data_IF_372372900932
#
_entry.id   IF_372372900932
#
_cell.length_a   1.000
_cell.length_b   1.000
_cell.length_c   1.000
_cell.angle_alpha   90.00
_cell.angle_beta   90.00
_cell.angle_gamma   90.00
#
_symmetry.space_group_name_H-M   'P 1'
#
loop_
_entity.id
_entity.type
_entity.pdbx_description
1 polymer ?
#
# COMPACT_ATOMS: atom_id res chain seq x y z
N UNK A 1 15.45 17.56 -17.00
CA UNK A 1 14.06 18.50 -15.69
C UNK A 1 13.48 17.08 -15.94
N UNK A 2 13.28 16.36 -15.09
CA UNK A 2 11.97 15.71 -14.87
C UNK A 2 10.47 16.15 -14.94
N UNK A 3 10.04 16.75 -15.77
CA UNK A 3 8.38 16.95 -15.04
C UNK A 3 8.10 15.95 -14.88
N UNK A 4 7.40 15.65 -13.51
CA UNK A 4 6.68 14.28 -13.29
C UNK A 4 5.29 15.44 -12.54
N UNK A 5 4.22 15.07 -13.68
CA UNK A 5 3.16 15.42 -13.32
C UNK A 5 2.58 15.12 -11.54
N UNK A 6 2.48 16.04 -11.07
CA UNK A 6 1.28 14.95 -10.35
C UNK A 6 0.46 14.52 -10.75
N UNK A 7 0.02 13.59 -10.23
CA UNK A 7 -1.74 12.88 -10.24
C UNK A 7 -2.36 13.04 -9.38
N UNK A 8 -3.11 13.80 -9.37
CA UNK A 8 -4.40 14.27 -8.62
C UNK A 8 -4.93 12.57 -8.58
N UNK A 9 -5.51 11.99 -6.51
CA UNK A 9 -5.89 11.23 -6.94
C UNK A 9 -6.26 10.68 -5.24
N UNK A 10 -6.75 9.19 -5.18
CA UNK A 10 -6.09 8.74 -3.67
C UNK A 10 -4.99 8.10 -3.26
N UNK A 11 -4.13 8.00 -2.11
CA UNK A 11 -3.02 7.41 -2.24
C UNK A 11 -3.53 6.49 -1.27
N UNK A 12 -2.93 5.23 -2.07
CA UNK A 12 -3.18 3.77 -1.33
C UNK A 12 -2.17 3.26 -0.96
N UNK A 13 -2.00 1.86 -0.31
CA UNK A 13 -1.39 0.93 0.08
C UNK A 13 -1.89 0.12 0.12
N UNK A 14 -1.27 -0.97 -0.93
CA UNK A 14 -1.90 -1.91 -1.10
C UNK A 14 -1.03 -3.30 -1.40
N UNK A 15 -0.96 -4.12 -0.04
CA UNK A 15 -0.15 -5.24 0.40
C UNK A 15 -0.36 -6.57 -0.53
N UNK A 16 0.20 -7.40 -0.61
CA UNK A 16 0.51 -8.69 -1.13
C UNK A 16 1.50 -9.65 -0.63
N UNK A 17 0.86 -10.90 -0.63
CA UNK A 17 1.42 -11.83 0.62
C UNK A 17 1.09 -13.13 -0.37
N UNK A 18 2.85 -13.52 -1.08
CA UNK A 18 2.33 -14.81 -1.75
C UNK A 18 3.68 -14.98 -2.49
N UNK A 19 3.66 -16.48 -3.03
CA UNK A 19 4.86 -16.72 -4.17
C UNK A 19 3.77 -17.10 -5.37
N UNK A 20 3.58 -18.14 -5.13
CA UNK A 20 2.59 -18.58 -6.33
C UNK A 20 1.18 -18.25 -6.90
N UNK A 21 0.89 -18.80 -5.61
CA UNK A 21 -0.74 -17.86 -5.30
C UNK A 21 -0.52 -16.72 -4.46
N UNK A 22 -1.04 -15.91 -5.30
CA UNK A 22 -0.61 -14.36 -4.47
C UNK A 22 -2.35 -13.98 -3.69
N UNK A 23 -1.99 -13.52 -2.23
CA UNK A 23 -2.99 -12.63 -2.03
C UNK A 23 -2.88 -11.14 -1.39
N UNK A 24 -3.84 -10.51 -2.23
CA UNK A 24 -4.13 -9.08 -1.93
C UNK A 24 -4.66 -8.95 -0.69
N UNK A 25 -3.78 -7.89 0.50
CA UNK A 25 -4.84 -7.26 0.98
C UNK A 25 -5.78 -6.43 1.48
N UNK A 26 -6.73 -6.27 2.47
CA UNK A 26 -7.10 -4.76 2.20
C UNK A 26 -6.44 -3.67 2.79
N UNK A 27 -6.82 -2.55 1.45
CA UNK A 27 -6.03 -1.50 1.07
C UNK A 27 -6.25 -0.55 2.18
N UNK A 28 -4.89 -0.06 2.52
CA UNK A 28 -5.19 1.40 3.28
C UNK A 28 -4.82 2.01 2.45
N UNK A 29 -5.28 3.24 3.04
CA UNK A 29 -5.56 5.05 2.54
C UNK A 29 -4.93 5.87 3.36
N UNK A 30 -3.92 6.73 2.85
CA UNK A 30 -3.43 8.05 3.44
C UNK A 30 -4.46 9.08 3.05
N UNK A 31 -5.38 9.85 3.85
CA UNK A 31 -6.19 11.55 3.93
C UNK A 31 -5.67 12.34 4.36
N UNK A 32 -5.70 13.49 3.06
CA UNK A 32 -5.47 14.54 3.73
C UNK A 32 -6.40 15.26 4.00
N UNK A 33 -6.44 15.77 5.19
CA UNK A 33 -8.26 16.82 6.01
C UNK A 33 -7.69 18.17 5.48
N UNK A 34 -7.32 18.77 6.20
CA UNK A 34 -7.49 20.41 6.06
C UNK A 34 -6.23 21.41 5.28
N UNK A 35 -5.64 20.59 4.19
CA UNK A 35 -4.34 20.93 3.49
C UNK A 35 -5.27 22.05 2.56
N UNK A 36 -4.61 23.01 2.86
CA UNK A 36 -4.65 24.17 1.64
C UNK A 36 -4.42 23.79 0.29
N UNK A 37 -5.35 24.37 -0.76
CA UNK A 37 -5.46 23.90 -2.03
C UNK A 37 -4.12 24.16 -2.84
N UNK A 38 -3.20 25.03 -2.25
CA UNK A 38 -2.00 25.05 -2.85
C UNK A 38 -1.23 24.08 -2.26
N UNK A 39 -1.39 23.17 -1.48
CA UNK A 39 -0.36 22.61 -0.54
C UNK A 39 -0.54 20.89 -1.65
N UNK A 40 0.77 20.20 -2.08
CA UNK A 40 0.80 19.01 -2.63
C UNK A 40 -0.02 17.89 -1.48
N UNK A 41 -1.27 16.84 -1.73
CA UNK A 41 -1.78 15.92 -1.23
C UNK A 41 -1.02 14.91 -1.45
N UNK A 42 0.13 14.74 -1.09
CA UNK A 42 1.21 13.41 -1.24
C UNK A 42 1.72 12.98 -0.07
N UNK A 43 2.29 11.44 0.22
CA UNK A 43 3.20 11.22 0.90
C UNK A 43 4.34 11.98 0.94
N UNK A 44 4.50 13.07 1.18
CA UNK A 44 6.03 13.74 1.59
C UNK A 44 6.61 12.64 2.90
N UNK A 45 7.80 13.04 3.03
CA UNK A 45 8.73 12.80 4.48
C UNK A 45 7.95 13.12 5.66
N UNK A 46 7.59 14.28 5.49
CA UNK A 46 6.83 15.21 6.42
C UNK A 46 5.04 14.33 6.83
N UNK A 47 4.97 13.95 5.82
CA UNK A 47 3.21 13.74 5.94
C UNK A 47 3.30 11.81 6.53
N UNK A 48 4.55 11.41 6.00
CA UNK A 48 4.89 10.06 6.65
C UNK A 48 5.24 9.80 8.12
N UNK A 49 6.65 10.81 8.74
CA UNK A 49 7.12 10.84 9.66
C UNK A 49 6.94 12.05 10.82
N UNK A 50 6.40 13.07 10.55
CA UNK A 50 6.32 14.16 11.08
C UNK A 50 5.22 14.25 11.80
N UNK A 51 4.40 13.91 13.14
CA UNK A 51 3.38 14.13 13.75
C UNK A 51 2.75 15.21 14.18
N UNK A 52 3.56 16.46 14.41
CA UNK A 52 3.02 18.28 14.05
C UNK A 52 2.67 17.92 12.80
N UNK A 53 3.41 17.69 11.75
CA UNK A 53 2.63 18.24 10.29
C UNK A 53 1.72 17.21 10.16
N UNK A 54 1.28 16.19 10.75
CA UNK A 54 0.15 15.36 10.08
C UNK A 54 -0.89 15.81 11.37
N UNK A 55 -0.91 16.00 12.30
CA UNK A 55 -1.81 16.51 13.26
C UNK A 55 -2.06 18.40 12.62
N UNK A 56 -1.29 19.23 12.00
CA UNK A 56 -1.76 20.43 11.63
C UNK A 56 -2.72 20.09 10.27
N UNK A 57 -2.21 18.82 9.55
CA UNK A 57 -3.12 18.90 8.29
C UNK A 57 -3.69 17.86 7.95
N UNK A 58 -4.20 17.58 9.43
CA UNK A 58 -5.28 15.96 9.39
C UNK A 58 -5.04 15.00 8.87
N UNK A 59 -3.62 14.53 8.68
CA UNK A 59 -3.34 13.72 7.78
C UNK A 59 -3.37 12.23 8.60
N UNK A 60 -4.46 11.38 8.10
CA UNK A 60 -4.62 10.23 8.87
C UNK A 60 -4.25 9.11 8.08
N UNK A 61 -3.83 7.72 8.43
CA UNK A 61 -3.50 6.77 7.75
C UNK A 61 -4.84 5.23 8.41
N UNK A 62 -6.28 5.05 7.51
CA UNK A 62 -6.53 4.66 7.91
C UNK A 62 -7.30 3.23 6.97
N UNK A 63 -7.87 2.18 6.86
CA UNK A 63 -8.49 1.43 5.65
C UNK A 63 -9.41 1.86 4.90
N UNK A 64 -8.99 1.89 3.44
CA UNK A 64 -9.46 2.42 2.37
C UNK A 64 -11.11 2.08 2.70
N UNK A 65 -12.21 3.29 2.50
CA UNK A 65 -12.90 2.83 2.10
C UNK A 65 -14.12 1.83 1.35
N UNK A 66 -14.71 1.53 1.32
CA UNK A 66 -15.33 0.07 0.21
C UNK A 66 -15.15 0.85 -1.75
N UNK A 67 -14.28 0.12 -1.82
CA UNK A 67 -14.22 0.43 -3.25
C UNK A 67 -15.10 -0.29 -4.26
N UNK A 68 -15.32 0.07 -5.38
CA UNK A 68 -16.68 -0.53 -6.20
C UNK A 68 -15.74 -1.61 -6.83
N UNK A 69 -17.05 -2.86 -6.71
CA UNK A 69 -16.03 -3.99 -6.98
C UNK A 69 -14.87 -4.31 -8.53
N UNK A 70 -15.34 -3.23 -9.49
CA UNK A 70 -14.50 -3.12 -10.93
C UNK A 70 -12.83 -2.30 -10.65
N UNK A 71 -13.48 -1.51 -9.94
CA UNK A 71 -11.87 -1.12 -9.19
C UNK A 71 -11.24 -1.83 -8.56
N UNK A 72 -12.20 -2.29 -7.43
CA UNK A 72 -10.99 -3.32 -7.17
C UNK A 72 -10.20 -4.22 -7.29
N UNK A 73 -11.21 -5.02 -8.49
CA UNK A 73 -10.34 -5.90 -9.13
C UNK A 73 -8.97 -5.37 -10.08
N UNK A 74 -9.67 -3.99 -10.64
CA UNK A 74 -8.73 -3.12 -11.23
C UNK A 74 -7.23 -3.37 -10.47
N UNK A 75 -7.13 -2.69 -8.92
CA UNK A 75 -6.61 -2.26 -8.32
C UNK A 75 -5.60 -3.68 -7.83
N UNK A 76 -6.38 -5.10 -7.83
CA UNK A 76 -5.86 -6.33 -7.41
C UNK A 76 -4.77 -6.93 -8.86
N UNK A 77 -5.46 -6.74 -10.21
CA UNK A 77 -4.78 -7.58 -11.27
C UNK A 77 -3.65 -5.87 -11.80
N UNK A 78 -3.57 -4.51 -11.69
CA UNK A 78 -2.37 -4.07 -11.10
C UNK A 78 -1.37 -4.28 -10.40
N UNK A 79 -1.76 -5.09 -9.13
CA UNK A 79 -0.52 -4.83 -8.29
C UNK A 79 -0.21 -6.33 -8.63
N UNK A 80 -0.89 -7.50 -8.90
CA UNK A 80 -0.65 -9.20 -9.34
C UNK A 80 0.66 -8.91 -10.21
N UNK A 81 -0.07 -8.14 -11.28
CA UNK A 81 0.95 -8.21 -12.50
C UNK A 81 2.31 -7.79 -12.20
N UNK A 82 2.38 -6.47 -11.98
CA UNK A 82 3.66 -5.75 -11.04
C UNK A 82 4.61 -6.51 -10.47
N UNK A 83 3.85 -7.15 -8.98
CA UNK A 83 4.31 -8.14 -8.38
C UNK A 83 4.95 -9.25 -9.29
N UNK A 84 4.52 -9.92 -10.52
CA UNK A 84 5.32 -10.74 -10.92
C UNK A 84 5.92 -10.35 -12.21
N UNK A 85 5.42 -9.20 -12.90
CA UNK A 85 7.32 -8.83 -13.31
C UNK A 85 8.29 -7.76 -12.72
N UNK A 86 8.04 -7.69 -11.91
CA UNK A 86 9.08 -7.70 -10.69
C UNK A 86 9.50 -8.35 -10.25
N UNK A 87 9.41 -10.10 -10.57
CA UNK A 87 9.68 -11.57 -9.83
C UNK A 87 9.97 -11.42 -7.88
N UNK A 88 9.15 -10.34 -7.67
CA UNK A 88 8.84 -10.42 -6.39
C UNK A 88 7.93 -11.74 -5.35
N UNK A 89 8.85 -11.52 -4.22
CA UNK A 89 8.44 -12.65 -3.62
C UNK A 89 7.98 -12.77 -2.06
N UNK A 90 7.55 -13.46 -1.43
CA UNK A 90 7.06 -14.05 0.09
C UNK A 90 5.96 -12.27 0.32
N UNK A 91 6.20 -11.26 0.52
CA UNK A 91 5.54 -9.92 0.67
C UNK A 91 6.13 -8.78 -0.18
N UNK A 92 4.96 -7.85 -0.50
CA UNK A 92 5.44 -6.70 -0.89
C UNK A 92 4.24 -5.56 -0.41
N UNK A 93 4.32 -4.44 -0.41
CA UNK A 93 3.59 -3.11 -0.23
C UNK A 93 3.76 -2.32 -1.87
N UNK A 94 2.34 -1.93 -2.82
CA UNK A 94 2.27 -0.95 -3.84
C UNK A 94 1.90 0.36 -3.16
N UNK A 95 2.40 1.02 -3.49
CA UNK A 95 2.03 2.77 -3.03
C UNK A 95 1.04 3.01 -4.61
N UNK A 96 0.09 3.20 -4.23
CA UNK A 96 -0.57 3.46 -5.31
C UNK A 96 -1.45 5.34 -5.57
N UNK A 97 -1.60 5.93 -6.35
CA UNK A 97 -2.86 7.11 -6.77
C UNK A 97 -3.55 6.42 -7.82
N UNK A 98 -5.00 6.51 -7.13
CA UNK A 98 -6.10 6.35 -8.15
C UNK A 98 -6.75 7.47 -8.31
N UNK A 99 -7.07 8.13 -9.47
CA UNK A 99 -7.85 8.97 -9.82
C UNK A 99 -9.41 8.72 -9.85
N UNK A 100 -10.23 10.12 -9.76
CA UNK A 100 -11.08 9.89 -9.64
C UNK A 100 -12.20 9.57 -10.95
N UNK A 101 -11.32 9.31 -11.58
CA UNK A 101 -11.92 8.13 -13.31
C UNK A 101 -11.61 6.88 -12.76
N UNK A 102 -11.02 6.18 -12.26
CA UNK A 102 -10.66 4.72 -11.65
C UNK A 102 -9.09 4.52 -12.20
N UNK A 103 -8.55 5.35 -12.67
CA UNK A 103 -7.37 5.03 -13.47
C UNK A 103 -5.89 4.82 -12.16
N UNK A 104 -5.39 3.96 -11.86
CA UNK A 104 -4.26 2.93 -11.05
C UNK A 104 -3.09 3.25 -11.73
N UNK A 105 -2.00 3.91 -10.64
CA UNK A 105 -0.96 4.38 -10.81
C UNK A 105 -0.19 4.08 -9.71
N UNK A 106 0.76 2.81 -10.34
CA UNK A 106 2.01 2.38 -9.19
C UNK A 106 2.68 3.62 -9.01
N UNK A 107 3.35 3.91 -7.84
CA UNK A 107 4.36 5.26 -7.43
C UNK A 107 5.32 4.02 -7.24
N UNK A 108 5.38 3.62 -6.45
CA UNK A 108 6.36 2.93 -6.01
C UNK A 108 5.86 1.55 -5.24
N UNK A 109 6.83 -0.13 -5.81
CA UNK A 109 6.95 -0.83 -5.27
C UNK A 109 7.73 -0.78 -4.11
N UNK A 110 7.08 -1.19 -2.73
CA UNK A 110 8.02 -1.49 -1.70
C UNK A 110 7.92 -2.90 -1.67
N UNK A 111 9.22 -3.63 -2.12
CA UNK A 111 9.62 -4.92 -1.78
C UNK A 111 10.16 -5.42 -0.87
N UNK A 112 10.61 -4.71 0.18
CA UNK A 112 10.86 -5.10 1.59
C UNK A 112 10.04 -3.60 2.57
N UNK A 113 8.70 -3.51 2.69
CA UNK A 113 7.70 -2.86 3.67
C UNK A 113 7.88 -3.33 5.00
N UNK A 114 8.09 -2.37 5.79
CA UNK A 114 8.18 -2.74 7.40
C UNK A 114 6.60 -3.83 7.70
N UNK A 115 7.09 -4.85 8.63
CA UNK A 115 6.11 -5.66 9.24
C UNK A 115 6.13 -5.56 10.65
N UNK A 116 6.55 -4.33 11.29
CA UNK A 116 6.39 -3.86 12.06
C UNK A 116 4.34 -4.61 12.77
N UNK A 117 4.30 -5.04 13.73
CA UNK A 117 2.60 -4.67 14.28
C UNK A 117 1.98 -3.87 13.90
N UNK A 118 2.58 -2.38 14.10
CA UNK A 118 1.40 -1.54 13.56
C UNK A 118 1.37 -0.92 12.56
N UNK A 119 2.68 -1.78 11.50
CA UNK A 119 2.64 -0.83 10.54
C UNK A 119 1.60 -1.40 9.66
N UNK A 120 1.63 -0.86 8.20
CA UNK A 120 0.19 -1.16 7.30
C UNK A 120 0.54 -2.57 6.69
N UNK A 121 1.29 -3.25 6.52
CA UNK A 121 1.43 -4.56 6.05
C UNK A 121 0.81 -5.49 7.40
N UNK A 122 0.97 -5.61 8.41
CA UNK A 122 0.88 -6.25 9.83
C UNK A 122 -0.87 -5.94 9.87
N UNK A 123 -1.29 -4.61 9.88
CA UNK A 123 -2.65 -4.22 9.95
C UNK A 123 -3.18 -4.68 8.82
N UNK A 124 -3.25 -4.74 7.41
CA UNK A 124 -3.96 -5.22 6.42
C UNK A 124 -4.08 -6.78 7.07
N UNK A 125 -2.99 -7.68 6.93
CA UNK A 125 -3.50 -8.99 7.41
C UNK A 125 -3.81 -9.27 8.36
N UNK A 126 -3.76 -8.69 9.60
CA UNK A 126 -4.96 -8.54 10.63
C UNK A 126 -6.19 -8.87 10.62
N UNK A 127 -6.74 -7.34 9.60
CA UNK A 127 -7.80 -7.01 8.70
C UNK A 127 -8.51 -7.79 8.04
N UNK A 128 -7.30 -9.19 7.46
CA UNK A 128 -7.78 -9.68 6.50
C UNK A 128 -7.46 -11.64 7.15
N UNK A 129 -7.77 -11.28 8.69
CA UNK A 129 -8.42 -12.85 9.88
C UNK A 129 -6.32 -12.83 9.79
N UNK A 130 -5.12 -12.87 9.47
CA UNK A 130 -4.21 -12.96 9.56
C UNK A 130 -3.78 -12.47 10.96
N UNK A 131 -3.63 -13.67 11.56
CA UNK A 131 -3.22 -12.75 12.87
C UNK A 131 -1.47 -12.56 13.04
N UNK A 132 -1.06 -11.90 13.44
CA UNK A 132 0.38 -11.38 13.63
C UNK A 132 1.39 -12.36 13.73
N UNK A 133 1.64 -13.20 14.53
CA UNK A 133 2.45 -14.29 14.30
C UNK A 133 2.19 -15.51 13.01
N UNK A 134 1.25 -15.59 12.92
CA UNK A 134 0.98 -16.10 11.66
C UNK A 134 1.63 -15.78 10.24
N UNK A 135 1.28 -14.23 9.91
CA UNK A 135 1.77 -13.53 9.25
C UNK A 135 3.25 -13.29 9.11
N UNK A 136 4.39 -13.51 10.45
CA UNK A 136 5.68 -13.61 10.44
C UNK A 136 5.75 -15.12 10.30
N UNK A 137 5.05 -16.14 10.65
CA UNK A 137 5.67 -17.77 10.04
C UNK A 137 5.28 -17.98 8.90
N UNK A 138 4.27 -17.40 7.99
CA UNK A 138 3.93 -17.39 6.46
C UNK A 138 5.52 -16.73 5.87
N UNK A 139 5.89 -15.62 6.53
CA UNK A 139 7.12 -14.78 5.92
C UNK A 139 8.29 -15.91 6.10
N UNK A 140 8.35 -16.00 7.44
CA UNK A 140 9.95 -17.18 7.35
C UNK A 140 9.75 -18.43 6.69
N UNK A 141 8.56 -18.72 6.52
CA UNK A 141 8.35 -20.40 5.82
C UNK A 141 8.77 -19.98 3.90
N UNK A 142 8.27 -18.81 3.72
CA UNK A 142 8.79 -18.79 2.41
C UNK A 142 9.87 -18.59 2.24
N UNK A 143 10.82 -17.97 3.17
CA UNK A 143 12.33 -17.67 2.90
C UNK A 143 13.16 -18.96 3.02
N UNK A 144 12.49 -19.72 4.29
CA UNK A 144 13.01 -21.31 4.36
C UNK A 144 12.83 -22.42 3.19
N UNK A 145 11.93 -21.81 2.52
CA UNK A 145 11.39 -22.81 1.05
C UNK A 145 12.44 -22.50 -0.14
N UNK A 146 13.30 -21.55 0.15
CA UNK A 146 14.10 -20.60 -0.92
C UNK A 146 15.24 -21.77 -0.97
N UNK A 147 15.00 -23.20 -1.86
CA UNK A 147 16.28 -23.58 -2.07
C UNK A 147 17.73 -22.63 -2.48
N UNK A 148 18.75 -22.01 -1.69
CA UNK A 148 19.49 -21.65 -2.46
C UNK A 148 20.04 -22.21 -3.70
#
# INVERSE_FOLDING_TARGET
MCSSDLIDGRELYVSIIGDRALRILPAREMTFGQMDEDEPRIATYKAKWDDTYRKRWGIRNHFAKTLEPELQAHIDDVCKRAYRALNLRSYARFDLRVTASGQVYVVEPNVNPCIAKDDELAQSALKAGIAYPSLIRKVVNQALRRKV
#
